data_IF_646426061031
#
_entry.id   IF_646426061031
#
_cell.length_a   1.000
_cell.length_b   1.000
_cell.length_c   1.000
_cell.angle_alpha   90.00
_cell.angle_beta   90.00
_cell.angle_gamma   90.00
#
_symmetry.space_group_name_H-M   'P 1'
#
loop_
_entity.id
_entity.type
_entity.pdbx_description
1 polymer ?
#
# COMPACT_ATOMS: atom_id res chain seq x y z
N UNK A 1 -17.37 2.84 -9.31
CA UNK A 1 -17.34 4.29 -8.50
C UNK A 1 -18.42 5.34 -9.45
N UNK A 2 -18.11 5.34 -10.35
CA UNK A 2 -19.39 6.03 -11.55
C UNK A 2 -20.10 5.78 -11.64
N UNK A 3 -20.38 4.08 -11.96
CA UNK A 3 -21.83 3.44 -11.59
C UNK A 3 -22.54 3.75 -10.45
N UNK A 4 -22.15 4.07 -9.37
CA UNK A 4 -22.66 4.50 -8.08
C UNK A 4 -23.15 6.03 -8.01
N UNK A 5 -22.97 6.85 -8.83
CA UNK A 5 -23.49 8.38 -8.89
C UNK A 5 -22.49 9.05 -8.53
N UNK A 6 -21.12 8.37 -8.39
CA UNK A 6 -19.98 9.55 -7.97
C UNK A 6 -19.58 10.56 -9.18
N UNK A 7 -19.62 11.58 -9.06
CA UNK A 7 -19.12 12.48 -9.80
C UNK A 7 -17.55 12.32 -9.62
N UNK A 8 -16.36 11.88 -10.60
CA UNK A 8 -15.48 11.41 -10.48
C UNK A 8 -14.67 12.35 -11.67
N UNK A 9 -13.80 13.27 -11.46
CA UNK A 9 -13.06 13.12 -12.82
C UNK A 9 -11.91 12.48 -12.98
N UNK A 10 -12.14 12.11 -14.28
CA UNK A 10 -11.40 10.85 -14.76
C UNK A 10 -10.30 11.62 -15.82
N UNK A 11 -8.58 11.83 -15.33
CA UNK A 11 -7.94 12.27 -15.84
C UNK A 11 -6.65 11.56 -16.12
N UNK A 12 -5.88 11.10 -17.37
CA UNK A 12 -5.02 10.00 -17.47
C UNK A 12 -5.40 8.77 -17.14
N UNK A 13 -6.31 8.47 -17.02
CA UNK A 13 -6.63 6.74 -16.63
C UNK A 13 -6.53 6.60 -15.35
N UNK A 14 -6.00 7.92 -14.51
CA UNK A 14 -6.21 7.94 -12.81
C UNK A 14 -7.20 8.51 -12.61
N UNK A 15 -7.75 7.99 -11.17
CA UNK A 15 -8.74 8.88 -10.80
C UNK A 15 -8.23 10.01 -9.79
N UNK A 16 -8.19 11.57 -9.85
CA UNK A 16 -7.57 12.47 -9.06
C UNK A 16 -8.50 11.99 -7.53
N UNK A 17 -8.25 11.49 -6.68
CA UNK A 17 -9.08 11.74 -5.36
C UNK A 17 -9.12 13.14 -4.61
N UNK A 18 -9.61 14.02 -5.32
CA UNK A 18 -10.31 15.43 -4.77
C UNK A 18 -10.95 15.31 -3.40
N UNK A 19 -10.80 16.10 -2.67
CA UNK A 19 -11.51 16.17 -1.35
C UNK A 19 -13.18 15.78 -1.98
N UNK A 20 -13.56 14.70 -1.17
CA UNK A 20 -15.21 14.20 -1.49
C UNK A 20 -16.14 15.60 -1.11
N UNK A 21 -16.97 16.16 -1.97
CA UNK A 21 -17.59 16.97 -2.03
C UNK A 21 -18.70 17.11 -0.81
N UNK A 22 -18.63 17.55 0.28
CA UNK A 22 -20.02 17.95 1.22
C UNK A 22 -21.30 17.08 0.58
N UNK A 23 -21.60 16.96 0.01
CA UNK A 23 -23.26 17.02 -0.49
C UNK A 23 -22.92 15.27 -1.29
N UNK A 24 -21.74 14.93 -1.41
CA UNK A 24 -21.58 13.28 -1.35
C UNK A 24 -21.11 12.61 -0.53
N UNK A 25 -20.45 13.51 0.47
CA UNK A 25 -20.34 12.78 1.55
C UNK A 25 -20.75 11.34 2.38
N UNK A 26 -22.42 11.56 2.67
CA UNK A 26 -23.19 10.88 2.65
C UNK A 26 -23.16 9.19 2.08
N UNK A 27 -22.71 9.44 0.86
CA UNK A 27 -22.48 8.62 -0.18
C UNK A 27 -21.60 7.51 0.09
N UNK A 28 -20.36 8.50 -0.01
CA UNK A 28 -18.83 8.09 0.11
C UNK A 28 -18.91 6.64 1.21
N UNK A 29 -19.21 7.36 2.57
CA UNK A 29 -19.13 6.54 3.37
C UNK A 29 -20.15 5.17 3.66
N UNK A 30 -21.77 5.60 3.31
CA UNK A 30 -22.26 3.91 2.94
C UNK A 30 -21.40 3.21 1.78
N UNK A 31 -21.17 3.60 0.52
CA UNK A 31 -20.51 3.27 -0.71
C UNK A 31 -18.84 2.58 0.32
N UNK A 32 -18.57 3.25 0.92
CA UNK A 32 -17.12 3.06 1.42
C UNK A 32 -17.58 1.31 2.17
N UNK A 33 -18.18 1.59 3.36
CA UNK A 33 -19.01 0.81 4.45
C UNK A 33 -19.13 -0.58 3.94
N UNK A 34 -20.02 -0.64 2.35
CA UNK A 34 -19.83 -1.53 1.74
C UNK A 34 -19.64 -2.11 0.98
N UNK A 35 -18.05 -1.50 0.42
CA UNK A 35 -16.48 -2.14 0.29
C UNK A 35 -16.00 -2.88 0.99
N UNK A 36 -16.05 -2.02 2.53
CA UNK A 36 -15.06 -2.82 3.56
C UNK A 36 -16.00 -4.16 3.96
N UNK A 37 -17.41 -4.09 3.99
CA UNK A 37 -18.12 -5.55 4.46
C UNK A 37 -17.80 -6.56 3.07
N UNK A 38 -17.79 -6.24 2.10
CA UNK A 38 -17.60 -7.30 1.10
C UNK A 38 -15.89 -7.83 1.33
N UNK A 39 -15.15 -7.16 2.14
CA UNK A 39 -13.70 -7.38 2.56
C UNK A 39 -13.57 -8.99 3.21
N UNK A 40 -12.73 -9.82 3.27
CA UNK A 40 -12.95 -11.36 3.74
C UNK A 40 -12.15 -10.61 5.22
N UNK A 41 -12.89 -11.45 5.70
CA UNK A 41 -12.37 -11.81 7.38
C UNK A 41 -11.21 -11.83 7.45
N UNK A 42 -10.29 -11.05 8.39
CA UNK A 42 -9.10 -11.69 8.09
C UNK A 42 -8.29 -10.39 7.15
N UNK A 43 -8.86 -9.73 6.27
CA UNK A 43 -7.90 -8.56 6.00
C UNK A 43 -7.90 -7.24 6.16
N UNK A 44 -7.90 -7.21 7.71
CA UNK A 44 -7.19 -6.16 8.56
C UNK A 44 -5.38 -6.41 9.02
N UNK A 45 -5.06 -5.97 9.21
CA UNK A 45 -3.85 -6.13 9.36
C UNK A 45 -4.08 -6.37 11.34
N UNK A 46 -4.68 -6.12 12.02
CA UNK A 46 -4.93 -6.44 13.88
C UNK A 46 -5.66 -8.09 13.48
N UNK A 47 -6.41 -8.92 12.76
CA UNK A 47 -6.85 -10.18 12.50
C UNK A 47 -5.87 -10.86 11.86
N UNK A 48 -4.55 -10.28 10.95
CA UNK A 48 -4.08 -11.44 11.10
C UNK A 48 -2.97 -11.85 12.03
N UNK A 49 -2.43 -13.81 11.11
CA UNK A 49 -1.57 -14.31 12.51
C UNK A 49 -0.94 -13.69 12.64
N UNK A 50 0.32 -13.98 13.62
CA UNK A 50 1.70 -13.36 13.82
C UNK A 50 2.35 -13.97 12.89
N UNK A 51 2.21 -15.42 12.56
CA UNK A 51 3.42 -15.82 11.36
C UNK A 51 3.58 -15.14 9.87
N UNK A 52 1.84 -14.90 9.69
CA UNK A 52 1.49 -14.10 8.41
C UNK A 52 2.08 -12.74 8.64
N UNK A 53 1.66 -12.07 9.62
CA UNK A 53 2.44 -10.80 9.77
C UNK A 53 4.15 -10.54 9.95
N UNK A 54 4.89 -12.04 10.37
CA UNK A 54 6.38 -11.47 10.36
C UNK A 54 6.56 -12.02 9.10
N UNK A 55 6.12 -12.73 8.24
CA UNK A 55 6.67 -13.57 6.78
C UNK A 55 6.03 -11.86 6.11
N UNK A 56 5.34 -11.06 6.17
CA UNK A 56 4.87 -10.11 5.47
C UNK A 56 6.16 -8.74 5.61
N UNK A 57 6.47 -9.01 6.99
CA UNK A 57 7.42 -7.98 7.18
C UNK A 57 9.05 -8.38 6.36
N UNK A 58 9.39 -9.58 6.84
CA UNK A 58 10.41 -10.71 6.27
C UNK A 58 10.99 -10.06 4.68
N UNK A 59 9.25 -9.98 3.78
CA UNK A 59 9.44 -9.95 2.72
C UNK A 59 9.82 -8.38 2.24
N UNK A 60 9.16 -7.27 3.04
CA UNK A 60 10.03 -5.90 3.02
C UNK A 60 11.14 -5.74 3.36
N UNK A 61 11.94 -6.30 4.51
CA UNK A 61 12.94 -6.28 4.73
C UNK A 61 14.05 -6.99 3.37
N UNK A 62 13.35 -8.34 2.85
CA UNK A 62 14.12 -8.13 1.49
C UNK A 62 14.22 -7.71 0.66
N UNK A 63 12.92 -7.23 0.61
CA UNK A 63 12.99 -6.32 -0.78
C UNK A 63 13.42 -4.86 -0.57
N UNK A 64 13.85 -4.28 0.36
CA UNK A 64 14.99 -3.00 0.97
C UNK A 64 16.12 -3.44 0.76
N UNK A 65 16.63 -5.02 0.89
CA UNK A 65 18.10 -5.54 0.91
C UNK A 65 18.02 -5.41 -0.61
N UNK A 66 17.34 -5.95 -1.68
CA UNK A 66 17.14 -5.82 -3.20
C UNK A 66 17.77 -4.17 -3.66
N UNK A 67 16.84 -3.59 -3.36
CA UNK A 67 16.85 -2.25 -3.59
C UNK A 67 18.03 -1.12 -3.13
N UNK A 68 18.83 -2.05 -2.15
CA UNK A 68 19.84 -1.09 -1.75
C UNK A 68 20.99 -1.76 -2.05
N UNK A 69 21.07 -3.27 -2.34
CA UNK A 69 22.20 -3.58 -3.76
C UNK A 69 22.24 -3.19 -4.90
N UNK A 70 20.61 -2.49 -5.34
CA UNK A 70 20.56 -2.24 -6.31
C UNK A 70 21.61 -0.69 -6.15
N UNK A 71 21.66 -0.16 -5.05
CA UNK A 71 22.42 1.14 -5.13
C UNK A 71 21.48 2.57 -5.11
N UNK A 72 20.28 2.04 -4.47
CA UNK A 72 19.12 2.57 -3.74
C UNK A 72 19.31 3.18 -2.26
N UNK A 73 19.52 4.26 -2.07
CA UNK A 73 19.95 5.28 -0.40
C UNK A 73 18.53 4.78 0.07
N UNK A 74 18.17 3.75 0.82
CA UNK A 74 17.35 4.07 2.09
C UNK A 74 17.58 4.21 3.32
N UNK A 75 17.14 4.24 4.23
CA UNK A 75 16.98 4.06 5.99
C UNK A 75 17.01 2.56 6.16
N UNK A 76 17.55 2.64 7.70
CA UNK A 76 17.15 0.94 7.92
C UNK A 76 15.86 0.18 8.09
N UNK A 77 15.34 -0.63 8.26
CA UNK A 77 14.10 -0.99 8.20
C UNK A 77 13.78 -0.92 10.05
N UNK A 78 12.75 -0.31 10.47
CA UNK A 78 12.07 -0.46 11.92
C UNK A 78 12.20 -1.99 12.31
N UNK A 79 12.15 -2.08 13.62
CA UNK A 79 12.32 -3.53 13.87
C UNK A 79 10.76 -3.97 13.87
N UNK A 80 11.02 -5.58 13.68
CA UNK A 80 9.52 -6.13 13.37
C UNK A 80 8.89 -5.58 14.58
N UNK A 81 8.86 -5.30 15.94
CA UNK A 81 8.19 -4.44 17.51
C UNK A 81 7.37 -3.43 16.32
N UNK A 82 8.80 -2.29 16.12
CA UNK A 82 7.83 -1.41 15.88
C UNK A 82 7.15 -1.00 14.57
N UNK A 83 7.39 -1.98 13.50
CA UNK A 83 6.33 -2.54 12.24
C UNK A 83 5.31 -2.73 12.73
N UNK A 84 5.00 -3.73 13.62
CA UNK A 84 3.61 -4.61 14.18
C UNK A 84 2.60 -3.36 14.75
N UNK A 85 3.54 -2.56 16.36
CA UNK A 85 2.73 -1.61 16.81
C UNK A 85 2.09 -0.30 15.75
N UNK A 86 3.00 0.18 14.38
CA UNK A 86 2.34 0.69 13.45
C UNK A 86 1.57 0.32 12.52
N UNK A 87 0.96 -1.06 12.72
CA UNK A 87 -0.12 -2.12 12.25
C UNK A 87 0.39 -2.21 10.53
N UNK A 88 1.68 -2.43 10.53
CA UNK A 88 2.14 -2.74 9.18
C UNK A 88 2.33 -1.82 8.40
N UNK A 89 2.59 -0.26 9.08
CA UNK A 89 2.57 0.39 8.01
C UNK A 89 3.68 0.94 6.83
N UNK A 90 5.04 0.58 7.24
CA UNK A 90 6.28 0.79 6.46
C UNK A 90 6.26 -0.51 5.83
N UNK A 91 6.66 0.25 4.02
CA UNK A 91 7.12 -0.65 3.28
C UNK A 91 8.51 0.25 2.89
N UNK A 92 9.23 -1.25 1.57
CA UNK A 92 10.86 -0.16 1.62
C UNK A 92 10.36 0.80 0.37
N UNK A 93 9.41 0.86 -0.28
CA UNK A 93 9.43 2.00 -1.29
C UNK A 93 8.72 2.99 -0.82
N UNK A 94 7.61 2.79 0.27
CA UNK A 94 7.52 4.38 0.89
C UNK A 94 8.46 5.20 1.56
N UNK A 95 10.00 5.11 1.30
CA UNK A 95 11.29 5.45 2.09
C UNK A 95 11.84 5.83 0.35
N UNK A 96 11.62 5.34 -0.55
CA UNK A 96 12.02 6.18 -1.98
C UNK A 96 12.07 7.73 -2.29
N UNK A 97 12.54 8.59 -2.55
CA UNK A 97 12.49 9.97 -2.51
C UNK A 97 11.60 9.96 -3.87
N UNK A 98 10.76 11.17 -3.61
CA UNK A 98 9.59 11.18 -5.13
C UNK A 98 10.10 11.27 -6.08
N UNK A 99 11.48 12.49 -6.28
CA UNK A 99 12.31 12.32 -7.24
C UNK A 99 12.89 11.24 -8.67
N UNK A 100 13.05 10.26 -7.12
CA UNK A 100 13.60 9.18 -7.80
C UNK A 100 12.52 7.41 -8.10
N UNK A 101 11.55 7.99 -7.45
CA UNK A 101 10.76 6.91 -7.76
C UNK A 101 10.15 6.38 -8.99
N UNK A 102 9.95 7.02 -9.97
CA UNK A 102 9.56 6.48 -11.35
C UNK A 102 10.67 5.78 -11.71
N UNK A 103 12.40 5.99 -11.70
CA UNK A 103 13.02 5.76 -12.29
C UNK A 103 13.57 4.43 -11.34
N UNK A 104 13.19 4.56 -10.30
CA UNK A 104 13.52 3.12 -8.91
C UNK A 104 12.71 1.71 -9.69
N UNK A 105 10.94 2.56 -9.44
CA UNK A 105 10.16 1.34 -9.89
C UNK A 105 10.40 0.98 -11.02
N UNK A 106 10.42 1.72 -12.03
CA UNK A 106 10.90 1.55 -13.94
C UNK A 106 11.73 0.22 -13.98
N UNK A 107 13.35 0.16 -12.98
CA UNK A 107 14.17 -0.40 -12.73
C UNK A 107 14.27 -1.98 -11.94
N UNK A 108 13.38 -1.90 -11.15
CA UNK A 108 13.39 -2.55 -10.00
C UNK A 108 11.68 -3.20 -9.71
N UNK A 109 10.75 -2.99 -10.22
CA UNK A 109 9.57 -3.52 -10.07
C UNK A 109 9.05 -5.39 -10.20
N UNK A 110 10.40 -5.71 -11.13
CA UNK A 110 10.65 -7.02 -11.53
C UNK A 110 11.13 -7.41 -10.63
N UNK A 111 12.75 -6.81 -10.22
CA UNK A 111 14.09 -7.77 -9.71
C UNK A 111 13.44 -7.55 -8.38
N UNK A 112 12.91 -6.54 -7.46
CA UNK A 112 12.30 -5.99 -6.15
C UNK A 112 11.01 -5.94 -6.22
N UNK A 113 10.05 -6.98 -6.02
CA UNK A 113 8.24 -6.62 -5.53
C UNK A 113 7.86 -5.88 -4.81
N UNK A 114 7.11 -5.18 -4.81
CA UNK A 114 6.85 -4.46 -3.72
C UNK A 114 5.47 -5.15 -3.23
N UNK A 115 4.74 -5.71 -4.18
CA UNK A 115 3.50 -6.83 -3.35
C UNK A 115 4.24 -7.92 -3.54
N UNK A 116 4.04 -9.25 -2.44
CA UNK A 116 4.20 -10.65 -2.26
C UNK A 116 3.80 -10.85 -3.11
N UNK A 117 4.12 -12.22 -3.81
CA UNK A 117 3.53 -13.18 -4.73
C UNK A 117 1.88 -14.30 -3.72
N UNK A 118 2.08 -14.26 -2.60
CA UNK A 118 1.10 -15.11 -2.27
C UNK A 118 -0.04 -13.78 -1.58
N UNK A 119 0.22 -12.71 -1.91
CA UNK A 119 -1.19 -11.70 -1.51
C UNK A 119 -1.39 -11.19 -2.83
N UNK A 120 -1.34 -11.80 -3.78
CA UNK A 120 -2.18 -11.89 -5.37
C UNK A 120 -3.12 -12.57 -5.44
#
# INVERSE_FOLDING_TARGET
>A
MAERGWQVEISDGGIASGPVPDAQKEQYEKASEECWALAPKGATFDEMPEPDRRKYYDFYVQTRVCLVNGGVDLPAAPSYQAWSEAKGAWRPYDDVPDDQMFEVYKKFKDLCPEVPPWAR
#
